data_IF_637291107063
#
_entry.id   IF_637291107063
#
_cell.length_a   1.000
_cell.length_b   1.000
_cell.length_c   1.000
_cell.angle_alpha   90.00
_cell.angle_beta   90.00
_cell.angle_gamma   90.00
#
_symmetry.space_group_name_H-M   'P 1'
#
loop_
_entity.id
_entity.type
_entity.pdbx_description
1 polymer ?
#
# COMPACT_ATOMS: atom_id res chain seq x y z
N UNK A 1 19.93 8.09 10.40
CA UNK A 1 19.08 9.09 10.57
C UNK A 1 18.04 9.30 8.88
N UNK A 2 17.47 8.27 9.16
CA UNK A 2 16.39 8.70 7.63
C UNK A 2 15.24 9.82 7.79
N UNK A 3 15.67 10.45 6.98
CA UNK A 3 14.93 11.79 6.56
C UNK A 3 13.62 11.28 5.52
N UNK A 4 12.65 11.24 6.50
CA UNK A 4 11.29 10.85 5.81
C UNK A 4 10.84 12.30 4.85
N UNK A 5 10.43 12.04 3.85
CA UNK A 5 9.56 13.47 2.97
C UNK A 5 8.63 14.08 3.92
N UNK A 6 8.03 14.81 3.62
CA UNK A 6 6.35 15.90 3.92
C UNK A 6 5.43 14.72 3.79
N UNK A 7 5.08 14.11 2.89
CA UNK A 7 4.39 12.83 2.27
C UNK A 7 4.19 11.91 3.38
N UNK A 8 5.36 11.24 3.02
CA UNK A 8 5.87 10.19 3.83
C UNK A 8 5.47 9.90 5.94
N UNK A 9 5.51 11.61 6.34
CA UNK A 9 5.51 12.01 7.51
C UNK A 9 4.04 12.07 7.87
N UNK A 10 2.77 12.65 6.71
CA UNK A 10 1.70 12.63 6.79
C UNK A 10 1.48 11.43 6.98
N UNK A 11 1.60 10.24 6.15
CA UNK A 11 1.81 8.75 5.86
C UNK A 11 1.67 8.08 7.56
N UNK A 12 2.60 8.31 8.10
CA UNK A 12 3.02 8.03 9.38
C UNK A 12 2.72 8.76 10.50
N UNK A 13 2.33 9.86 10.33
CA UNK A 13 1.27 10.44 11.46
C UNK A 13 0.11 10.31 11.53
N UNK A 14 -1.09 10.02 10.20
CA UNK A 14 -2.36 9.25 9.87
C UNK A 14 -2.34 7.94 10.78
N UNK A 15 -1.16 7.25 10.23
CA UNK A 15 -1.48 5.88 11.07
C UNK A 15 -1.28 5.57 11.90
N UNK A 16 -0.69 6.49 12.95
CA UNK A 16 -0.55 6.01 14.26
C UNK A 16 -1.77 6.67 14.97
N UNK A 17 -2.53 7.92 14.21
CA UNK A 17 -3.63 8.47 14.88
C UNK A 17 -4.89 8.10 15.07
N UNK A 18 -5.44 7.04 13.92
CA UNK A 18 -6.73 6.85 14.34
C UNK A 18 -7.10 5.72 13.18
N UNK A 19 -8.15 4.63 13.38
CA UNK A 19 -9.48 3.98 12.54
C UNK A 19 -9.59 3.86 11.46
N UNK A 20 -9.55 5.57 10.71
CA UNK A 20 -9.39 5.56 9.50
C UNK A 20 -8.26 6.63 8.87
N UNK A 21 -7.59 6.56 7.42
CA UNK A 21 -6.68 7.36 7.22
C UNK A 21 -7.14 7.45 5.73
N UNK A 22 -7.09 8.57 5.33
CA UNK A 22 -7.68 9.41 4.68
C UNK A 22 -6.32 10.11 4.04
N UNK A 23 -5.51 10.10 2.98
CA UNK A 23 -4.49 10.80 2.63
C UNK A 23 -4.84 11.07 1.18
N UNK A 24 -4.84 12.85 0.96
CA UNK A 24 -5.15 13.53 -0.59
C UNK A 24 -4.00 14.18 -0.97
N UNK A 25 -3.34 13.37 -2.18
CA UNK A 25 -1.98 14.52 -2.13
C UNK A 25 -2.29 14.63 -3.96
N UNK A 26 -1.63 15.82 -4.57
CA UNK A 26 -2.01 16.63 -5.60
C UNK A 26 -1.20 15.49 -6.75
N UNK A 27 -1.03 14.71 -6.84
CA UNK A 27 -0.06 13.90 -7.61
C UNK A 27 1.54 14.22 -7.50
N UNK A 28 1.59 15.31 -7.05
CA UNK A 28 3.35 15.62 -7.11
C UNK A 28 4.08 14.60 -5.95
N UNK A 29 3.45 14.01 -4.81
CA UNK A 29 4.20 13.69 -3.58
C UNK A 29 4.61 12.38 -3.58
N UNK A 30 6.11 12.43 -3.66
CA UNK A 30 6.20 11.01 -3.72
C UNK A 30 6.53 10.24 -2.08
N UNK A 31 6.18 9.09 -2.45
CA UNK A 31 6.07 8.32 -1.43
C UNK A 31 7.17 7.29 -1.64
N UNK A 32 8.21 6.87 -1.16
CA UNK A 32 8.96 5.56 -0.81
C UNK A 32 8.07 3.93 -0.67
N UNK A 33 8.23 3.24 -1.71
CA UNK A 33 7.27 1.63 -1.39
C UNK A 33 7.67 1.05 -0.04
N UNK A 34 8.65 1.05 0.07
CA UNK A 34 9.57 0.48 1.48
C UNK A 34 8.93 1.46 2.85
N UNK A 35 8.84 2.95 2.52
CA UNK A 35 7.82 3.11 3.47
C UNK A 35 6.40 3.08 4.35
N UNK A 36 6.09 2.83 2.93
CA UNK A 36 4.61 2.60 2.32
C UNK A 36 4.55 1.76 3.04
N UNK A 37 5.10 0.02 3.01
CA UNK A 37 4.56 -0.86 3.75
C UNK A 37 4.82 -1.06 4.83
N UNK A 38 6.08 -0.37 5.37
CA UNK A 38 5.88 -0.17 6.73
C UNK A 38 5.08 -0.04 7.59
N UNK A 39 4.93 1.04 7.09
CA UNK A 39 3.28 1.48 7.55
C UNK A 39 2.27 1.10 7.86
N UNK A 40 2.09 0.24 6.75
CA UNK A 40 0.88 -0.58 6.39
C UNK A 40 0.77 -1.82 7.62
N UNK A 41 2.36 -2.25 7.57
CA UNK A 41 2.41 -4.19 7.58
C UNK A 41 2.72 -3.70 9.33
N UNK A 42 2.67 -2.92 9.77
CA UNK A 42 3.19 -2.37 11.59
C UNK A 42 2.15 -2.14 12.55
N UNK A 43 0.84 -1.67 11.70
CA UNK A 43 -0.20 -1.07 12.47
C UNK A 43 -1.52 -2.28 11.90
N UNK A 44 -2.14 -2.42 13.50
CA UNK A 44 -3.32 -3.16 13.56
C UNK A 44 -4.70 -2.88 13.91
N UNK A 45 -4.62 -1.17 14.49
CA UNK A 45 -5.66 -0.72 14.78
C UNK A 45 -6.46 0.12 13.48
N UNK A 46 -6.30 -0.19 12.39
CA UNK A 46 -6.73 0.73 11.40
C UNK A 46 -7.98 0.02 10.57
N UNK A 47 -9.19 0.49 10.46
CA UNK A 47 -10.35 0.03 9.98
C UNK A 47 -10.18 0.20 8.10
N UNK A 48 -9.25 1.00 8.04
CA UNK A 48 -9.16 1.15 6.60
C UNK A 48 -8.51 2.51 5.91
N UNK A 49 -7.83 2.23 5.23
CA UNK A 49 -6.27 3.24 4.53
C UNK A 49 -6.88 3.66 3.08
N UNK A 50 -6.73 4.90 2.72
CA UNK A 50 -7.00 5.52 1.34
C UNK A 50 -5.78 6.35 1.42
N UNK A 51 -5.40 5.91 0.05
CA UNK A 51 -4.57 7.25 -0.41
C UNK A 51 -4.79 7.93 -1.84
N UNK A 52 -4.53 8.90 -2.21
CA UNK A 52 -4.78 9.58 -3.57
C UNK A 52 -4.11 10.18 -4.00
N UNK A 53 -3.77 9.82 -5.42
CA UNK A 53 -2.47 11.35 -5.63
C UNK A 53 -1.34 11.28 -5.78
N UNK A 54 -0.96 10.03 -5.42
CA UNK A 54 0.47 9.73 -4.89
C UNK A 54 1.34 8.69 -5.96
N UNK A 55 2.60 9.80 -5.99
CA UNK A 55 3.70 8.67 -7.08
C UNK A 55 4.33 7.80 -5.67
N UNK A 56 4.35 6.60 -6.01
CA UNK A 56 5.25 5.60 -5.37
C UNK A 56 6.34 5.15 -6.26
N UNK A 57 7.56 5.50 -5.17
CA UNK A 57 8.86 5.24 -5.81
C UNK A 57 9.19 4.03 -5.08
N UNK A 58 9.83 2.73 -6.04
CA UNK A 58 10.65 1.63 -5.27
C UNK A 58 9.47 0.69 -4.44
N UNK A 59 9.85 -0.61 -4.60
CA UNK A 59 9.04 -1.63 -4.84
C UNK A 59 8.38 -1.87 -3.25
N UNK A 60 6.98 -1.97 -2.66
CA UNK A 60 6.00 -2.09 -2.13
C UNK A 60 5.87 -3.62 -2.06
N UNK A 61 6.90 -3.52 -0.94
CA UNK A 61 6.82 -4.99 -0.03
C UNK A 61 5.85 -5.92 1.00
N UNK A 62 4.46 -6.14 0.40
CA UNK A 62 4.01 -6.69 1.46
C UNK A 62 3.85 -7.92 1.54
N UNK A 63 4.29 -9.13 1.12
CA UNK A 63 5.24 -10.41 1.43
C UNK A 63 4.68 -10.56 2.95
N UNK A 64 3.89 -11.20 2.93
CA UNK A 64 3.20 -12.51 4.26
C UNK A 64 3.21 -11.12 4.63
N UNK A 65 2.22 -9.58 4.79
CA UNK A 65 1.54 -8.87 5.36
C UNK A 65 0.26 -9.30 5.59
N UNK A 66 0.17 -8.86 6.65
CA UNK A 66 -1.92 -9.55 7.64
C UNK A 66 -2.02 -8.11 7.35
N UNK A 67 -3.21 -7.22 6.69
CA UNK A 67 -3.42 -6.40 6.56
C UNK A 67 -4.97 -6.43 6.71
N UNK A 68 -5.08 -6.45 8.40
CA UNK A 68 -6.88 -6.72 8.75
C UNK A 68 -7.92 -5.60 8.58
N UNK A 69 -7.39 -4.40 7.61
CA UNK A 69 -8.40 -3.59 6.89
C UNK A 69 -8.18 -3.43 5.25
N UNK A 70 -9.23 -2.66 4.94
CA UNK A 70 -8.97 -2.67 3.36
C UNK A 70 -7.87 -1.29 2.82
N UNK A 71 -7.29 -1.34 2.26
CA UNK A 71 -6.94 -0.13 1.59
C UNK A 71 -7.01 -0.14 0.19
N UNK A 72 -7.35 1.14 -0.17
CA UNK A 72 -7.86 2.11 -1.23
C UNK A 72 -6.53 2.74 -1.74
N UNK A 73 -5.73 2.80 -3.11
CA UNK A 73 -5.17 3.18 -3.54
C UNK A 73 -5.91 4.07 -4.96
N UNK A 74 -5.87 5.55 -4.84
CA UNK A 74 -6.68 5.87 -6.13
C UNK A 74 -5.87 7.39 -6.78
N UNK A 75 -5.88 7.02 -8.20
CA UNK A 75 -4.73 8.29 -8.86
C UNK A 75 -3.48 8.26 -8.65
N UNK A 76 -3.32 6.35 -8.11
CA UNK A 76 -1.74 6.90 -7.71
C UNK A 76 -1.11 5.86 -8.71
N UNK A 77 0.38 6.73 -9.02
CA UNK A 77 1.16 5.70 -9.68
C UNK A 77 2.48 5.26 -9.14
N UNK A 78 2.17 3.67 -9.15
CA UNK A 78 3.42 2.99 -9.04
C UNK A 78 4.55 3.02 -9.80
N UNK A 79 5.78 3.23 -9.10
CA UNK A 79 7.23 3.62 -10.21
C UNK A 79 7.75 1.80 -10.31
N UNK A 80 7.32 0.86 -9.39
CA UNK A 80 7.96 -0.16 -8.95
C UNK A 80 7.12 -1.08 -8.88
N UNK A 81 7.28 -2.62 -8.63
CA UNK A 81 6.25 -3.90 -8.28
C UNK A 81 5.85 -3.91 -7.34
N UNK A 82 4.45 -3.89 -6.72
CA UNK A 82 3.74 -4.32 -5.70
C UNK A 82 3.69 -5.56 -5.37
N UNK A 83 4.72 -6.39 -4.52
CA UNK A 83 4.57 -7.95 -4.07
C UNK A 83 3.46 -7.86 -2.93
N UNK A 84 2.97 -8.46 -3.36
CA UNK A 84 1.66 -9.50 -2.47
C UNK A 84 1.24 -10.88 -1.68
N UNK A 85 3.04 -11.61 -2.31
CA UNK A 85 3.48 -12.46 -2.08
C UNK A 85 2.69 -13.16 -0.64
N UNK A 86 1.32 -14.50 -1.14
CA UNK A 86 1.18 -14.67 0.67
C UNK A 86 0.53 -13.62 1.43
N UNK A 87 -0.05 -12.45 1.06
CA UNK A 87 -0.31 -11.06 1.97
C UNK A 87 -1.66 -11.39 2.05
N UNK A 88 -2.30 -11.52 3.53
CA UNK A 88 -3.25 -11.90 3.86
C UNK A 88 -4.24 -10.19 3.93
N UNK A 89 -5.30 -9.68 3.19
CA UNK A 89 -5.92 -8.70 3.09
C UNK A 89 -7.08 -9.10 3.80
N UNK A 90 -7.48 -8.13 4.31
CA UNK A 90 -9.36 -8.15 5.10
C UNK A 90 -9.95 -7.86 4.15
N UNK A 91 -11.08 -9.25 3.51
CA UNK A 91 -12.13 -8.74 2.92
C UNK A 91 -13.66 -7.87 3.15
N UNK A 92 -13.31 -6.51 2.55
CA UNK A 92 -14.05 -5.52 3.28
C UNK A 92 -14.61 -5.12 1.80
N UNK A 93 -15.76 -4.67 1.95
CA UNK A 93 -16.89 -4.06 0.69
C UNK A 93 -16.21 -3.18 -0.17
N UNK A 94 -14.65 -2.37 0.36
CA UNK A 94 -14.00 -1.82 -0.34
C UNK A 94 -12.45 -1.81 -0.94
N UNK A 95 -12.33 -3.04 -1.07
CA UNK A 95 -11.34 -4.18 -1.75
C UNK A 95 -11.33 -3.78 -3.08
N UNK A 96 -11.71 -2.91 -4.07
CA UNK A 96 -11.62 -2.76 -5.37
C UNK A 96 -9.86 -3.00 -5.51
N UNK A 97 -9.58 -3.86 -5.98
CA UNK A 97 -8.10 -4.04 -6.73
C UNK A 97 -8.29 -2.74 -8.08
N UNK A 98 -7.45 -1.98 -8.34
CA UNK A 98 -7.93 -1.36 -9.51
C UNK A 98 -7.16 -2.52 -10.37
N UNK A 99 -7.88 -2.50 -11.56
CA UNK A 99 -7.57 -3.35 -12.42
C UNK A 99 -6.12 -4.11 -12.44
N UNK A 100 -6.18 -5.19 -11.89
CA UNK A 100 -5.15 -5.76 -12.02
C UNK A 100 -5.40 -6.83 -13.08
N UNK A 101 -4.91 -6.25 -14.54
CA UNK A 101 -4.39 -8.16 -15.42
C UNK A 101 -3.22 -8.60 -14.69
N UNK A 102 -4.33 -9.79 -13.92
CA UNK A 102 -3.81 -11.27 -13.69
C UNK A 102 -2.74 -11.84 -14.87
N UNK A 103 -1.65 -11.18 -14.51
CA UNK A 103 -1.00 -12.32 -15.93
C UNK A 103 -0.31 -13.42 -14.79
N UNK A 104 -1.48 -14.64 -14.94
CA UNK A 104 -1.21 -15.98 -14.26
C UNK A 104 0.35 -16.30 -14.62
N UNK A 105 1.60 -16.71 -14.05
CA UNK A 105 2.22 -17.27 -14.46
C UNK A 105 2.12 -18.63 -14.31
N UNK A 106 2.03 -19.24 -14.58
CA UNK A 106 1.69 -20.83 -14.60
C UNK A 106 3.46 -21.20 -14.68
N UNK A 107 3.56 -21.47 -13.06
CA UNK A 107 5.35 -22.56 -13.23
C UNK A 107 5.04 -23.97 -14.09
N UNK A 108 5.97 -24.52 -14.73
CA UNK A 108 6.36 -25.11 -15.29
C UNK A 108 6.26 -26.28 -14.54
N UNK A 109 5.42 -27.13 -14.50
CA UNK A 109 5.29 -28.64 -14.49
C UNK A 109 6.28 -29.54 -15.51
N UNK A 110 7.72 -29.77 -14.67
CA UNK A 110 8.52 -30.39 -15.36
C UNK A 110 7.90 -32.17 -15.19
N UNK A 111 7.43 -32.76 -16.40
CA UNK A 111 7.32 -34.34 -16.27
C UNK A 111 8.21 -35.48 -16.14
#
# INVERSE_FOLDING_TARGET
MIEHTAAERRVLSAVRDRARVEVDFDGEQRLRGAVLADALAGTKALRSVRITGARIDGRVDLAAARLDFPIEFRDCHFGDDVVLTEAQVASGPAARLPDSRSRSHAAPRDG
#
